data_IF_616049797455
#
_entry.id   IF_616049797455
#
_cell.length_a   1.000
_cell.length_b   1.000
_cell.length_c   1.000
_cell.angle_alpha   90.00
_cell.angle_beta   90.00
_cell.angle_gamma   90.00
#
_symmetry.space_group_name_H-M   'P 1'
#
loop_
_entity.id
_entity.type
_entity.pdbx_description
1 polymer ?
#
# COMPACT_ATOMS: atom_id res chain seq x y z
N UNK A 1 6.25 -13.06 10.21
CA UNK A 1 5.72 -12.34 8.81
C UNK A 1 4.25 -12.73 8.92
N UNK A 2 2.92 -12.20 8.80
CA UNK A 2 2.13 -12.33 8.11
C UNK A 2 1.34 -11.89 6.90
N UNK A 3 0.94 -12.83 6.47
CA UNK A 3 0.36 -12.63 5.20
C UNK A 3 -1.46 -12.96 5.12
N UNK A 4 -1.93 -11.58 4.83
CA UNK A 4 -3.44 -11.71 4.85
C UNK A 4 -3.87 -11.31 3.38
N UNK A 5 -5.00 -11.27 3.09
CA UNK A 5 -6.24 -11.10 1.96
C UNK A 5 -6.57 -9.96 2.54
N UNK A 6 -6.87 -8.72 1.55
CA UNK A 6 -7.81 -7.76 1.93
C UNK A 6 -9.29 -7.94 2.00
N UNK A 7 -10.12 -7.39 2.33
CA UNK A 7 -11.49 -7.98 2.64
C UNK A 7 -12.00 -6.73 2.03
N UNK A 8 -13.48 -6.92 1.18
CA UNK A 8 -14.57 -6.53 0.63
C UNK A 8 -15.49 -5.88 1.63
N UNK A 9 -15.79 -4.59 1.81
CA UNK A 9 -16.56 -4.29 2.98
C UNK A 9 -17.95 -5.41 3.32
N UNK A 10 -17.91 -5.84 2.15
CA UNK A 10 -18.62 -7.45 2.69
C UNK A 10 -18.12 -8.28 3.50
N UNK A 11 -17.25 -8.23 3.90
CA UNK A 11 -16.53 -9.17 4.75
C UNK A 11 -15.77 -10.68 3.81
N UNK A 12 -15.60 -10.44 2.56
CA UNK A 12 -15.28 -11.23 1.71
C UNK A 12 -13.86 -11.04 1.35
N UNK A 13 -12.61 -12.06 1.51
CA UNK A 13 -11.26 -12.05 1.04
C UNK A 13 -11.51 -11.95 -0.34
N UNK A 14 -10.39 -10.56 -1.05
CA UNK A 14 -10.06 -10.59 -2.34
C UNK A 14 -9.08 -10.91 -2.96
N UNK A 15 -9.00 -11.66 -3.76
CA UNK A 15 -7.91 -12.61 -4.21
C UNK A 15 -6.99 -11.76 -4.71
N UNK A 16 -5.34 -11.96 -4.77
CA UNK A 16 -4.50 -11.40 -5.43
C UNK A 16 -4.11 -9.48 -4.93
N UNK A 17 -4.92 -9.65 -3.61
CA UNK A 17 -4.83 -8.12 -3.17
C UNK A 17 -3.75 -8.47 -1.44
N UNK A 18 -2.98 -8.39 -1.23
CA UNK A 18 -2.38 -8.83 0.12
C UNK A 18 -2.16 -7.50 0.89
N UNK A 19 -2.35 -7.86 2.48
CA UNK A 19 -1.39 -7.30 3.24
C UNK A 19 -0.49 -8.21 3.69
N UNK A 20 0.88 -7.45 4.01
CA UNK A 20 1.76 -8.30 4.60
C UNK A 20 2.48 -7.45 6.21
N UNK A 21 2.64 -8.27 7.22
CA UNK A 21 3.54 -7.70 7.99
C UNK A 21 4.21 -8.29 8.68
N UNK A 22 5.42 -7.47 8.44
CA UNK A 22 6.60 -7.86 9.21
C UNK A 22 6.73 -7.91 10.69
N UNK A 23 8.18 -8.83 11.06
CA UNK A 23 8.51 -8.86 12.56
C UNK A 23 8.88 -7.97 13.28
N UNK A 24 8.66 -6.22 12.24
CA UNK A 24 8.65 -5.26 13.16
C UNK A 24 7.92 -4.01 12.85
N UNK A 25 7.28 -4.82 12.48
CA UNK A 25 6.05 -3.65 12.38
C UNK A 25 5.27 -2.97 11.47
N UNK A 26 6.68 -3.16 10.03
CA UNK A 26 6.14 -3.03 8.72
C UNK A 26 5.24 -3.81 8.07
N UNK A 27 4.29 -2.43 6.96
CA UNK A 27 3.43 -3.51 6.33
C UNK A 27 3.46 -3.02 4.78
N UNK A 28 3.14 -3.85 4.26
CA UNK A 28 2.93 -4.03 2.68
C UNK A 28 1.68 -4.19 2.15
N UNK A 29 1.72 -3.39 1.15
CA UNK A 29 0.28 -4.09 -0.02
C UNK A 29 0.82 -4.52 -1.25
N UNK A 30 0.66 -5.51 -1.58
CA UNK A 30 1.09 -6.07 -2.72
C UNK A 30 -0.31 -6.56 -3.41
N UNK A 31 -0.46 -6.55 -4.44
CA UNK A 31 -1.33 -6.11 -5.70
C UNK A 31 -0.93 -7.22 -6.60
N UNK A 32 -1.58 -8.46 -6.77
CA UNK A 32 -0.81 -9.87 -7.64
C UNK A 32 0.84 -9.80 -7.45
N UNK A 33 1.70 -9.81 -8.41
CA UNK A 33 3.05 -9.85 -8.26
C UNK A 33 3.92 -9.06 -7.74
N UNK A 34 3.46 -8.01 -7.55
CA UNK A 34 4.19 -6.21 -7.38
C UNK A 34 3.66 -5.87 -6.40
N UNK A 35 4.83 -5.26 -5.24
CA UNK A 35 4.58 -4.44 -3.70
C UNK A 35 4.53 -3.33 -4.64
N UNK A 36 3.23 -2.70 -4.14
CA UNK A 36 3.13 -1.21 -4.40
C UNK A 36 3.20 -0.32 -3.54
N UNK A 37 3.15 -0.19 -1.70
CA UNK A 37 3.19 -0.02 -0.79
C UNK A 37 4.10 -0.49 0.24
N UNK A 38 4.41 0.48 1.15
CA UNK A 38 5.49 0.06 2.10
C UNK A 38 4.81 1.31 3.38
N UNK A 39 4.62 0.49 4.62
CA UNK A 39 4.23 1.25 5.60
C UNK A 39 5.64 1.06 6.50
N UNK A 40 6.66 2.08 6.88
CA UNK A 40 7.90 1.65 7.67
C UNK A 40 7.86 2.29 8.87
N UNK A 41 7.20 1.50 9.98
CA UNK A 41 6.96 1.52 11.28
C UNK A 41 8.18 2.67 12.16
N UNK A 42 8.11 3.77 12.13
CA UNK A 42 8.91 4.44 12.62
C UNK A 42 8.85 4.51 14.45
N UNK A 43 7.87 4.01 14.58
CA UNK A 43 8.14 3.71 16.74
C UNK A 43 6.62 4.65 16.37
N UNK A 44 6.96 6.22 16.24
CA UNK A 44 5.60 6.95 16.28
C UNK A 44 4.62 7.32 15.62
N UNK A 45 4.85 7.14 14.36
CA UNK A 45 4.76 6.95 13.03
C UNK A 45 5.11 5.95 11.73
N UNK A 46 4.10 6.27 11.13
CA UNK A 46 4.41 5.28 9.68
C UNK A 46 4.88 6.28 8.60
N UNK A 47 6.41 5.97 8.06
CA UNK A 47 6.72 6.73 6.83
C UNK A 47 6.26 5.77 5.46
N UNK A 48 5.20 6.39 4.71
CA UNK A 48 4.59 5.65 3.29
C UNK A 48 5.72 6.03 2.16
N UNK A 49 6.05 4.36 1.59
CA UNK A 49 6.82 4.53 0.68
C UNK A 49 5.90 4.09 -0.98
N UNK A 50 5.69 4.45 -1.87
CA UNK A 50 4.85 3.94 -3.15
C UNK A 50 6.07 3.36 -4.09
N UNK A 51 5.49 2.51 -5.03
CA UNK A 51 6.51 1.98 -6.28
C UNK A 51 6.75 2.77 -7.16
N UNK A 52 7.62 3.61 -7.50
CA UNK A 52 7.27 4.67 -8.68
C UNK A 52 6.53 4.22 -9.58
N UNK A 53 6.70 2.77 -10.14
CA UNK A 53 6.45 2.07 -10.89
C UNK A 53 4.89 1.91 -11.35
N UNK A 54 4.14 0.91 -9.98
CA UNK A 54 2.88 0.80 -9.91
C UNK A 54 2.26 1.23 -9.22
N UNK A 55 2.73 2.19 -8.12
CA UNK A 55 1.11 3.07 -7.55
C UNK A 55 0.05 3.17 -7.88
N UNK A 56 -0.42 3.74 -9.10
CA UNK A 56 -1.40 3.99 -9.73
C UNK A 56 -1.35 3.48 -11.34
N UNK A 57 -1.18 2.06 -11.22
CA UNK A 57 -0.86 1.65 -12.68
C UNK A 57 -2.30 0.83 -13.63
N UNK A 58 -3.33 0.71 -12.27
CA UNK A 58 -4.43 0.47 -12.73
C UNK A 58 -5.66 0.56 -11.98
N UNK A 59 -6.63 0.75 -12.11
CA UNK A 59 -7.99 0.77 -11.26
C UNK A 59 -8.21 0.08 -10.05
N UNK A 60 -8.01 -1.28 -10.79
CA UNK A 60 -8.42 -2.65 -9.41
C UNK A 60 -7.01 -2.38 -8.20
N UNK A 61 -5.81 -1.96 -8.77
CA UNK A 61 -4.33 -1.94 -7.71
C UNK A 61 -5.28 -0.68 -7.10
N UNK A 62 -5.19 0.18 -7.88
CA UNK A 62 -6.06 1.84 -6.87
C UNK A 62 -6.91 1.43 -6.30
N UNK A 63 -8.03 0.49 -6.08
CA UNK A 63 -9.35 0.93 -4.80
C UNK A 63 -8.26 0.16 -4.20
N UNK A 64 -7.44 -0.70 -4.07
CA UNK A 64 -7.20 -1.90 -2.57
C UNK A 64 -6.31 -0.68 -2.11
N UNK A 65 -5.21 -0.08 -2.94
CA UNK A 65 -4.63 0.93 -2.04
C UNK A 65 -5.01 2.05 -1.39
N UNK A 66 -5.98 2.60 -1.89
CA UNK A 66 -7.17 3.36 -1.12
C UNK A 66 -7.65 3.27 0.01
N UNK A 67 -8.02 1.55 -0.18
CA UNK A 67 -8.07 1.06 1.49
C UNK A 67 -7.12 0.66 2.42
N UNK A 68 -5.99 0.65 1.58
CA UNK A 68 -5.18 0.45 2.32
C UNK A 68 -4.20 1.48 3.22
N UNK A 69 -4.30 2.73 1.98
CA UNK A 69 -3.97 4.04 2.99
C UNK A 69 -5.15 4.49 3.93
N UNK A 70 -6.60 4.16 3.33
CA UNK A 70 -7.42 4.90 4.03
C UNK A 70 -7.69 6.23 3.43
N UNK A 71 -7.74 6.89 2.22
CA UNK A 71 -7.50 7.54 2.07
C UNK A 71 -7.75 7.38 0.05
N UNK A 72 -8.01 8.59 0.07
CA UNK A 72 -8.42 8.77 -1.95
C UNK A 72 -7.50 8.90 -2.73
N UNK A 73 -7.27 8.90 -3.81
CA UNK A 73 -6.42 8.98 -4.87
C UNK A 73 -5.96 10.64 -5.02
N UNK A 74 -6.77 11.85 -4.95
CA UNK A 74 -6.81 13.13 -4.69
C UNK A 74 -5.62 13.06 -3.29
N UNK A 75 -6.29 12.24 -2.44
CA UNK A 75 -5.15 12.93 -1.10
C UNK A 75 -3.60 12.66 -1.11
N UNK A 76 -3.79 10.86 -1.78
CA UNK A 76 -2.12 10.46 -2.46
C UNK A 76 -1.38 10.94 -3.29
N UNK A 77 -2.33 11.72 -4.33
CA UNK A 77 -1.61 12.53 -5.08
C UNK A 77 -0.85 14.05 -4.57
N UNK A 78 -1.40 14.40 -3.64
CA UNK A 78 -0.99 15.58 -2.70
C UNK A 78 0.12 14.92 -1.80
N UNK A 79 -0.46 14.38 -1.56
CA UNK A 79 0.64 13.79 -0.14
C UNK A 79 2.61 13.46 -0.93
N UNK A 80 2.39 12.49 -2.13
CA UNK A 80 3.63 13.08 -3.08
C UNK A 80 4.44 13.62 -3.71
N UNK A 81 2.65 14.94 -3.65
CA UNK A 81 3.64 16.15 -4.23
C UNK A 81 4.27 16.90 -3.85
N UNK A 82 3.95 17.18 -1.78
CA UNK A 82 3.99 17.44 -0.80
C UNK A 82 5.80 16.85 -0.35
N UNK A 83 5.85 15.94 -0.60
CA UNK A 83 6.92 15.04 -0.09
C UNK A 83 6.87 14.21 1.33
N UNK A 84 5.79 13.93 1.52
CA UNK A 84 5.21 13.53 2.82
C UNK A 84 5.25 11.98 2.29
N UNK A 85 4.63 11.67 0.77
CA UNK A 85 4.89 9.93 0.42
C UNK A 85 6.11 10.04 -0.16
N UNK A 86 7.35 9.09 -0.36
CA UNK A 86 7.97 9.22 -1.23
C UNK A 86 8.22 7.99 -2.47
N UNK A 87 8.33 8.47 -3.49
CA UNK A 87 7.87 7.04 -5.05
C UNK A 87 9.32 6.62 -4.85
N UNK A 88 9.23 5.37 -4.56
CA UNK A 88 10.80 4.87 -5.30
C UNK A 88 10.74 2.81 -5.47
N UNK A 89 10.93 2.59 -5.87
CA UNK A 89 11.32 1.11 -6.68
C UNK A 89 11.39 -0.10 -5.39
N UNK A 90 10.32 -0.21 -5.34
CA UNK A 90 10.11 -1.53 -4.13
C UNK A 90 9.91 -2.79 -4.80
N UNK A 91 10.12 -2.68 -5.86
CA UNK A 91 10.62 -4.45 -6.48
C UNK A 91 11.67 -4.40 -7.34
N UNK A 92 12.52 -4.40 -7.03
CA UNK A 92 13.95 -4.65 -7.47
C UNK A 92 14.36 -6.10 -6.55
#
# INVERSE_FOLDING_TARGET
MKVENIESSKGNKIANQFVITDDVGNQYFQSYNSMIVKKVNCSNFYKIELDQKYWNYSNTTGKYRNIFLGETITETKKKIKSGEYILTDLNK
#
